data_IF_610856024329
#
_entry.id   IF_610856024329
#
_cell.length_a   1.000
_cell.length_b   1.000
_cell.length_c   1.000
_cell.angle_alpha   90.00
_cell.angle_beta   90.00
_cell.angle_gamma   90.00
#
_symmetry.space_group_name_H-M   'P 1'
#
loop_
_entity.id
_entity.type
_entity.pdbx_description
1 polymer ?
#
# COMPACT_ATOMS: atom_id res chain seq x y z
N UNK A 1 -18.23 -3.50 16.61
CA UNK A 1 -18.67 -2.29 16.80
C UNK A 1 -17.73 -1.78 15.79
N UNK A 2 -16.98 -0.26 15.88
CA UNK A 2 -16.22 0.27 15.18
C UNK A 2 -14.84 -0.81 15.25
N UNK A 3 -14.92 -1.15 16.08
CA UNK A 3 -13.08 -1.82 15.73
C UNK A 3 -13.17 -3.02 15.26
N UNK A 4 -14.51 -3.73 15.58
CA UNK A 4 -14.66 -5.16 14.79
C UNK A 4 -14.53 -5.01 13.29
N UNK A 5 -15.20 -3.74 12.75
CA UNK A 5 -15.28 -3.66 11.62
C UNK A 5 -13.87 -3.26 10.92
N UNK A 6 -12.89 -2.53 11.32
CA UNK A 6 -12.05 -1.97 10.68
C UNK A 6 -10.80 -3.29 10.95
N UNK A 7 -10.90 -3.99 12.22
CA UNK A 7 -9.88 -5.30 11.96
C UNK A 7 -10.52 -6.39 11.49
N UNK A 8 -11.68 -6.24 10.75
CA UNK A 8 -12.29 -7.37 9.84
C UNK A 8 -12.04 -6.90 8.27
N UNK A 9 -11.72 -5.34 8.51
CA UNK A 9 -11.68 -4.80 6.76
C UNK A 9 -9.85 -5.21 6.59
N UNK A 10 -8.87 -4.78 7.63
CA UNK A 10 -7.43 -5.24 7.71
C UNK A 10 -7.38 -6.67 7.56
N UNK A 11 -8.09 -7.68 7.77
CA UNK A 11 -7.98 -9.03 8.02
C UNK A 11 -8.29 -9.39 6.31
N UNK A 12 -9.39 -9.09 5.54
CA UNK A 12 -9.61 -8.99 4.49
C UNK A 12 -8.51 -8.51 3.54
N UNK A 13 -8.00 -6.98 3.54
CA UNK A 13 -6.90 -6.87 3.41
C UNK A 13 -5.45 -7.79 2.81
N UNK A 14 -5.35 -8.44 4.50
CA UNK A 14 -4.51 -9.16 4.21
C UNK A 14 -4.25 -10.16 3.56
N UNK A 15 -5.48 -10.81 3.56
CA UNK A 15 -5.79 -11.81 2.83
C UNK A 15 -5.27 -11.90 1.43
N UNK A 16 -6.02 -10.74 1.03
CA UNK A 16 -6.01 -10.27 -0.56
C UNK A 16 -4.43 -9.76 -0.78
N UNK A 17 -3.83 -9.61 -0.48
CA UNK A 17 -2.41 -9.05 0.08
C UNK A 17 -1.56 -10.44 -0.33
N UNK A 18 -1.65 -11.12 0.66
CA UNK A 18 -1.03 -12.15 0.61
C UNK A 18 -0.94 -13.84 -0.46
N UNK A 19 -2.28 -13.39 -0.95
CA UNK A 19 -2.59 -14.21 -2.04
C UNK A 19 -2.35 -13.59 -3.48
N UNK A 20 -1.58 -12.51 -2.99
CA UNK A 20 -1.12 -11.51 -4.42
C UNK A 20 -2.36 -10.97 -5.41
N UNK A 21 -3.20 -10.19 -4.56
CA UNK A 21 -4.23 -9.67 -5.13
C UNK A 21 -4.58 -7.97 -4.36
N UNK A 22 -3.32 -7.38 -4.61
CA UNK A 22 -2.72 -6.48 -4.35
C UNK A 22 -4.04 -5.38 -4.73
N UNK A 23 -4.68 -5.36 -5.78
CA UNK A 23 -5.18 -4.15 -6.21
C UNK A 23 -6.71 -4.17 -5.63
N UNK A 24 -7.07 -5.72 -5.54
CA UNK A 24 -8.47 -5.98 -4.68
C UNK A 24 -7.71 -5.46 -3.65
N UNK A 25 -7.04 -5.59 -2.90
CA UNK A 25 -6.33 -4.90 -1.20
C UNK A 25 -6.80 -3.27 -1.37
N UNK A 26 -6.26 -3.23 -2.64
CA UNK A 26 -6.08 -1.39 -2.64
C UNK A 26 -7.49 -0.68 -2.81
N UNK A 27 -8.97 -1.60 -3.64
CA UNK A 27 -10.48 -1.17 -3.51
C UNK A 27 -10.90 -1.07 -2.11
N UNK A 28 -10.45 -1.93 -1.24
CA UNK A 28 -10.81 -1.40 0.18
C UNK A 28 -10.44 -0.32 0.90
N UNK A 29 -9.51 0.40 0.31
CA UNK A 29 -9.21 2.12 1.07
C UNK A 29 -10.34 2.64 1.42
N UNK A 30 -11.09 2.86 0.73
CA UNK A 30 -12.58 3.92 1.37
C UNK A 30 -12.88 3.66 2.38
N UNK A 31 -13.51 2.17 2.58
CA UNK A 31 -13.79 1.63 3.40
C UNK A 31 -13.16 1.39 4.56
N UNK A 32 -12.03 1.05 4.93
CA UNK A 32 -10.97 1.40 5.33
C UNK A 32 -11.00 2.83 6.15
N UNK A 33 -10.86 3.87 5.40
CA UNK A 33 -10.62 4.88 5.78
C UNK A 33 -11.78 5.26 6.72
N UNK A 34 -13.21 5.24 6.03
CA UNK A 34 -14.49 5.30 6.81
C UNK A 34 -14.52 4.54 8.04
N UNK A 35 -13.81 3.51 8.46
CA UNK A 35 -13.86 2.74 8.77
C UNK A 35 -13.05 3.42 10.70
N UNK A 36 -11.99 3.98 9.90
CA UNK A 36 -10.71 4.36 10.83
C UNK A 36 -11.43 6.01 11.27
N UNK A 37 -11.91 6.53 10.52
CA UNK A 37 -13.05 7.90 10.93
C UNK A 37 -13.97 7.52 11.78
N UNK A 38 -14.49 6.75 11.64
CA UNK A 38 -15.56 6.57 12.77
C UNK A 38 -15.14 6.06 13.76
N UNK A 39 -13.87 5.14 14.18
CA UNK A 39 -12.98 5.11 15.25
C UNK A 39 -12.35 6.40 15.90
N UNK A 40 -11.79 7.00 15.32
CA UNK A 40 -11.54 8.60 15.22
C UNK A 40 -12.40 9.68 16.43
N UNK A 41 -13.71 9.06 15.48
CA UNK A 41 -14.38 10.18 16.05
C UNK A 41 -14.98 9.73 17.10
N UNK A 42 -15.20 8.55 17.36
CA UNK A 42 -15.32 7.60 18.77
C UNK A 42 -14.35 8.21 20.17
N UNK A 43 -13.28 7.87 19.31
CA UNK A 43 -12.27 8.38 20.37
C UNK A 43 -12.26 9.98 21.43
N UNK A 44 -12.79 10.65 20.24
CA UNK A 44 -12.15 11.99 20.35
C UNK A 44 -13.67 12.36 21.69
N UNK A 45 -14.70 11.34 21.78
CA UNK A 45 -15.75 11.99 22.94
C UNK A 45 -15.84 11.24 23.69
N UNK A 46 -14.15 10.58 23.92
CA UNK A 46 -14.40 9.93 24.95
C UNK A 46 -12.91 10.10 25.91
N UNK A 47 -13.13 10.14 26.53
CA UNK A 47 -11.31 10.12 28.26
C UNK A 47 -10.53 8.89 27.86
N UNK A 48 -9.73 9.25 27.45
CA UNK A 48 -8.47 7.78 27.35
C UNK A 48 -8.59 6.13 28.25
N UNK A 49 -8.92 7.17 29.62
CA UNK A 49 -8.81 6.36 30.85
C UNK A 49 -10.04 5.48 30.89
N UNK A 50 -11.00 5.98 30.11
CA UNK A 50 -12.52 5.51 30.11
C UNK A 50 -12.40 4.02 29.05
N UNK A 51 -11.72 3.96 28.56
CA UNK A 51 -11.64 2.65 27.51
C UNK A 51 -11.56 1.29 28.05
N UNK A 52 -12.62 0.73 27.71
CA UNK A 52 -12.24 -0.91 28.63
C UNK A 52 -10.99 -1.55 27.92
N UNK A 53 -10.81 -2.89 28.60
CA UNK A 53 -9.01 -3.58 28.24
C UNK A 53 -9.59 -4.08 26.90
N UNK A 54 -10.88 -4.54 26.71
CA UNK A 54 -11.15 -5.39 24.98
C UNK A 54 -10.97 -4.20 23.88
N UNK A 55 -11.44 -3.17 24.43
CA UNK A 55 -10.98 -2.12 23.44
C UNK A 55 -9.72 -1.81 22.90
N UNK A 56 -8.94 -1.61 24.13
CA UNK A 56 -7.52 -1.86 24.12
C UNK A 56 -6.78 -2.78 23.37
N UNK A 57 -7.51 -3.56 23.46
CA UNK A 57 -6.72 -5.53 22.90
C UNK A 57 -6.86 -5.19 21.23
N UNK A 58 -8.41 -4.61 21.08
CA UNK A 58 -8.57 -4.94 19.85
C UNK A 58 -7.75 -3.44 18.96
N UNK A 59 -7.91 -2.30 19.41
CA UNK A 59 -7.09 -0.65 18.39
C UNK A 59 -5.36 -1.54 18.48
N UNK A 60 -4.95 -2.52 19.62
CA UNK A 60 -3.63 -2.85 19.53
C UNK A 60 -3.16 -3.63 18.20
N UNK A 61 -4.05 -4.97 18.23
CA UNK A 61 -5.11 -5.88 16.86
C UNK A 61 -4.61 -4.74 15.79
N UNK A 62 -5.22 -3.92 15.57
CA UNK A 62 -5.66 -3.15 14.67
C UNK A 62 -4.17 -2.71 14.01
N UNK A 63 -3.28 -1.69 15.20
CA UNK A 63 -2.74 -1.16 14.93
C UNK A 63 -1.27 -2.08 14.15
N UNK A 64 -1.27 -3.54 14.49
CA UNK A 64 -0.71 -4.47 14.59
C UNK A 64 -0.68 -4.97 13.13
N UNK A 65 -2.11 -4.98 12.75
CA UNK A 65 -2.23 -5.60 11.30
C UNK A 65 -2.16 -4.24 10.15
N UNK A 66 -2.24 -3.01 10.69
CA UNK A 66 -2.56 -1.82 9.38
C UNK A 66 -0.84 -1.89 9.46
N UNK A 67 0.36 -2.43 10.26
CA UNK A 67 1.60 -2.36 10.14
C UNK A 67 2.16 -3.49 8.92
N UNK A 68 1.51 -4.31 9.88
CA UNK A 68 1.37 -5.25 8.71
C UNK A 68 1.37 -5.33 7.28
N UNK A 69 0.29 -5.17 6.98
CA UNK A 69 -0.82 -4.76 5.95
C UNK A 69 0.56 -3.76 4.73
N UNK A 70 1.01 -2.56 5.80
CA UNK A 70 1.48 -1.57 4.76
C UNK A 70 3.12 -2.11 4.60
N UNK A 71 3.47 -2.88 5.31
CA UNK A 71 4.61 -3.89 4.74
C UNK A 71 4.40 -4.50 3.76
N UNK A 72 3.89 -5.28 3.37
CA UNK A 72 3.09 -5.62 2.39
C UNK A 72 3.06 -5.45 1.02
N UNK A 73 2.53 -4.34 1.32
CA UNK A 73 2.27 -3.19 -0.03
C UNK A 73 3.45 -2.87 -0.48
N UNK A 74 4.20 -2.05 0.54
CA UNK A 74 6.00 -1.51 0.18
C UNK A 74 6.34 -2.96 -0.30
N UNK A 75 6.55 -3.77 0.08
CA UNK A 75 6.90 -5.09 -0.51
C UNK A 75 6.81 -5.37 -1.66
N UNK A 76 5.31 -5.24 -1.92
CA UNK A 76 4.90 -5.49 -3.69
C UNK A 76 5.36 -4.39 -4.71
N UNK A 77 5.44 -3.29 -4.33
CA UNK A 77 5.45 -2.05 -4.92
C UNK A 77 6.70 -2.27 -5.39
N UNK A 78 8.08 -2.20 -4.43
CA UNK A 78 9.11 -2.61 -4.23
C UNK A 78 9.03 -3.69 -5.67
N UNK A 79 8.64 -4.85 -5.43
CA UNK A 79 9.01 -5.71 -6.29
C UNK A 79 8.45 -5.25 -7.35
N UNK A 80 8.03 -4.39 -7.83
CA UNK A 80 7.23 -4.03 -9.17
C UNK A 80 8.12 -3.06 -9.53
N UNK A 81 8.68 -2.42 -8.70
CA UNK A 81 9.27 -1.32 -9.25
C UNK A 81 10.88 -2.56 -9.89
N UNK A 82 11.29 -3.18 -9.17
CA UNK A 82 12.34 -3.92 -9.40
C UNK A 82 12.54 -4.06 -10.41
N UNK A 83 10.89 -4.95 -10.72
CA UNK A 83 10.74 -5.82 -11.77
C UNK A 83 10.79 -4.75 -13.39
N UNK A 84 10.40 -4.00 -13.12
CA UNK A 84 9.87 -2.50 -13.80
C UNK A 84 11.74 -1.66 -14.32
N UNK A 85 12.68 -1.67 -13.39
CA UNK A 85 13.72 -1.45 -13.55
C UNK A 85 14.62 -2.70 -14.63
N UNK A 86 14.46 -3.63 -14.38
CA UNK A 86 14.59 -4.71 -15.10
C UNK A 86 14.29 -4.90 -16.25
N UNK A 87 13.08 -4.65 -16.75
CA UNK A 87 12.73 -4.71 -18.32
C UNK A 87 13.52 -3.23 -18.97
N UNK A 88 12.96 -1.97 -18.12
CA UNK A 88 14.07 -1.08 -18.75
C UNK A 88 15.87 -1.20 -18.93
N UNK A 89 16.00 -2.11 -17.99
CA UNK A 89 17.48 -2.51 -18.08
C UNK A 89 17.97 -3.05 -19.51
N UNK A 90 16.76 -4.29 -19.71
CA UNK A 90 16.60 -5.34 -20.74
C UNK A 90 16.60 -4.73 -22.20
N UNK A 91 15.68 -3.72 -22.08
CA UNK A 91 15.62 -2.50 -22.97
C UNK A 91 16.07 -1.87 -23.71
N UNK A 92 17.20 -0.91 -22.40
CA UNK A 92 18.04 -0.31 -22.54
C UNK A 92 19.48 -1.25 -23.55
N UNK A 93 19.61 -2.51 -23.39
CA UNK A 93 20.63 -3.06 -23.86
C UNK A 93 20.67 -3.54 -25.26
N UNK A 94 19.04 -3.85 -25.51
CA UNK A 94 18.51 -4.24 -27.03
C UNK A 94 18.54 -2.87 -27.51
N UNK A 95 18.38 -1.84 -27.10
CA UNK A 95 18.71 -0.34 -28.13
C UNK A 95 19.46 0.45 -27.93
N UNK A 96 20.54 -0.11 -27.19
CA UNK A 96 21.95 0.85 -26.89
C UNK A 96 22.12 1.48 -28.31
N UNK A 97 22.41 0.91 -29.03
CA UNK A 97 22.89 1.51 -30.40
C UNK A 97 22.04 2.94 -30.92
N UNK A 98 20.52 2.24 -30.77
CA UNK A 98 19.82 3.15 -30.79
C UNK A 98 19.59 4.52 -30.20
N UNK A 99 19.96 4.41 -28.94
CA UNK A 99 20.14 5.65 -27.80
C UNK A 99 21.59 6.03 -27.94
N UNK A 100 22.58 5.98 -28.47
CA UNK A 100 23.16 6.46 -28.56
C UNK A 100 23.38 7.10 -29.74
N UNK A 101 22.59 6.73 -30.65
CA UNK A 101 22.40 7.81 -32.24
C UNK A 101 21.75 8.92 -31.72
N UNK A 102 20.45 8.21 -31.16
CA UNK A 102 19.92 9.83 -30.68
C UNK A 102 20.32 10.91 -29.46
N UNK A 103 21.33 10.55 -28.61
CA UNK A 103 21.74 11.30 -27.68
C UNK A 103 20.59 11.68 -27.15
N UNK A 104 19.68 10.86 -26.70
CA UNK A 104 18.93 10.79 -25.74
C UNK A 104 18.20 9.73 -25.00
N UNK A 105 17.67 9.92 -23.67
CA UNK A 105 17.62 8.30 -23.79
C UNK A 105 15.79 8.96 -23.32
N UNK A 106 15.12 8.04 -23.32
CA UNK A 106 13.08 8.84 -22.93
C UNK A 106 13.13 8.36 -21.87
N UNK A 107 12.51 8.72 -21.10
CA UNK A 107 12.38 8.78 -20.01
C UNK A 107 11.12 7.92 -19.45
N UNK A 108 11.16 6.38 -19.47
CA UNK A 108 9.99 6.13 -19.06
C UNK A 108 9.12 6.22 -18.00
N UNK A 109 10.15 6.99 -16.81
CA UNK A 109 9.62 7.00 -15.77
C UNK A 109 8.70 8.33 -15.93
N UNK A 110 8.73 9.57 -16.66
CA UNK A 110 7.99 10.24 -16.32
C UNK A 110 6.52 10.09 -16.93
N UNK A 111 6.77 9.21 -18.17
CA UNK A 111 5.15 8.51 -18.41
C UNK A 111 4.35 7.62 -17.54
N UNK A 112 5.16 6.96 -16.68
CA UNK A 112 4.24 6.24 -15.75
C UNK A 112 4.07 6.96 -14.25
N UNK A 113 5.04 8.17 -14.56
CA UNK A 113 5.28 8.23 -13.23
C UNK A 113 3.99 8.92 -12.70
N UNK A 114 4.88 8.80 -13.16
CA UNK A 114 4.81 8.87 -13.53
C UNK A 114 5.13 7.92 -12.48
N UNK A 115 4.87 7.25 -12.89
CA UNK A 115 4.89 6.20 -12.25
C UNK A 115 6.43 6.26 -12.09
N UNK A 116 7.01 6.23 -11.86
CA UNK A 116 8.17 6.50 -12.18
C UNK A 116 9.22 7.71 -11.42
N UNK A 117 9.71 7.53 -12.09
CA UNK A 117 9.91 8.10 -11.94
C UNK A 117 10.88 8.50 -11.99
N UNK A 118 11.67 8.56 -12.29
CA UNK A 118 11.97 8.71 -12.24
C UNK A 118 12.15 9.84 -12.09
N UNK A 119 11.83 9.43 -11.93
CA UNK A 119 12.46 9.46 -11.82
C UNK A 119 12.09 9.82 -11.76
#
# INVERSE_FOLDING_TARGET
AQTARLRDILLSEKDLLLTGRAREAAELMPVKMEAMQDIEAFLESREPNSLPAEYRADMEQIVRLSKENSAHFEAIRNGLRHAIDRLESMHGSAYVGSYAQNGSKIPFTEVTGQFRRKA
#
